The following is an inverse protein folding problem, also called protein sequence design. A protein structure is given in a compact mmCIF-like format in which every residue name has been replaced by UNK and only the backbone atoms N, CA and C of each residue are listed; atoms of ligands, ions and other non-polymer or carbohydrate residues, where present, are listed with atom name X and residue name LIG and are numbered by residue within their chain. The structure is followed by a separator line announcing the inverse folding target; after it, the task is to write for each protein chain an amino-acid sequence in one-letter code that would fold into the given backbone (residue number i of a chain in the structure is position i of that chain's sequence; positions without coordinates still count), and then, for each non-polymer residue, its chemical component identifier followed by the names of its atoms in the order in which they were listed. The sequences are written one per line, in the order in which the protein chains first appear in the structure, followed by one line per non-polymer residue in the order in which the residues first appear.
data_IF_213295544618
#
_entry.id   IF_213295544618
#
_cell.length_a   1.000
_cell.length_b   1.000
_cell.length_c   1.000
_cell.angle_alpha   90.00
_cell.angle_beta   90.00
_cell.angle_gamma   90.00
#
_symmetry.space_group_name_H-M   'P 1'
#
loop_
_entity.id
_entity.type
_entity.pdbx_description
1 polymer ?
#
# COMPACT_ATOMS: atom_id res chain seq x y z
N UNK A 1 -55.28 7.83 18.78
CA UNK A 1 -54.66 7.34 17.16
C UNK A 1 -53.26 7.54 17.09
N UNK A 2 -53.16 6.62 17.12
CA UNK A 2 -51.31 6.47 16.95
C UNK A 2 -51.34 5.71 15.65
N UNK A 3 -50.29 7.06 14.98
CA UNK A 3 -49.63 6.65 13.38
C UNK A 3 -48.17 6.27 13.38
N UNK A 4 -48.35 5.06 13.08
CA UNK A 4 -46.70 4.40 12.81
C UNK A 4 -46.20 5.45 11.47
N UNK A 5 -44.70 5.94 11.82
CA UNK A 5 -43.88 6.71 10.82
C UNK A 5 -42.59 5.02 10.59
N UNK A 6 -42.93 4.24 9.74
CA UNK A 6 -42.12 3.47 9.13
C UNK A 6 -40.91 4.38 8.70
N UNK A 7 -39.75 4.30 9.59
CA UNK A 7 -38.60 4.49 9.26
C UNK A 7 -38.07 3.53 7.81
N UNK A 8 -38.01 4.02 6.46
CA UNK A 8 -37.04 3.41 5.78
C UNK A 8 -36.17 4.12 5.93
N UNK A 9 -34.77 4.17 6.56
CA UNK A 9 -33.69 4.14 6.52
C UNK A 9 -32.81 3.41 4.97
N UNK A 10 -32.96 4.19 3.95
CA UNK A 10 -32.65 3.59 2.69
C UNK A 10 -30.87 3.80 2.63
N UNK A 11 -29.91 2.75 2.83
CA UNK A 11 -28.63 3.28 2.64
C UNK A 11 -28.32 4.08 1.38
N UNK A 12 -28.25 5.45 1.83
CA UNK A 12 -27.13 6.14 0.99
C UNK A 12 -25.91 5.90 0.85
N UNK A 13 -25.48 5.27 1.07
CA UNK A 13 -23.85 4.90 1.71
C UNK A 13 -22.95 4.23 0.55
N UNK A 14 -23.36 3.70 -0.52
CA UNK A 14 -23.37 2.75 -1.50
C UNK A 14 -22.86 3.44 -2.70
N UNK A 15 -22.71 4.89 -2.67
CA UNK A 15 -22.44 5.56 -3.86
C UNK A 15 -21.44 6.87 -4.01
N UNK A 16 -20.48 6.68 -2.91
CA UNK A 16 -19.40 7.78 -2.96
C UNK A 16 -17.95 6.88 -2.76
N UNK A 17 -18.21 5.53 -2.58
CA UNK A 17 -16.47 4.70 -2.38
C UNK A 17 -16.40 4.89 -3.89
N UNK A 18 -16.31 4.99 -5.04
CA UNK A 18 -15.91 4.60 -6.38
C UNK A 18 -14.73 6.07 -7.42
N UNK A 19 -14.91 6.90 -5.97
CA UNK A 19 -14.40 8.06 -6.93
C UNK A 19 -13.10 8.10 -5.80
N UNK A 20 -11.88 7.58 -6.17
CA UNK A 20 -10.53 8.14 -5.76
C UNK A 20 -9.66 7.43 -5.08
N UNK A 21 -9.32 5.64 -5.44
CA UNK A 21 -8.09 5.55 -5.10
C UNK A 21 -7.00 5.07 -6.57
N UNK A 22 -7.17 5.56 -7.29
CA UNK A 22 -6.06 4.97 -8.33
C UNK A 22 -4.27 5.53 -8.16
N UNK A 23 -3.72 4.78 -7.50
CA UNK A 23 -2.18 5.24 -7.46
C UNK A 23 -2.08 5.85 -9.06
N UNK A 24 -1.81 7.06 -9.16
CA UNK A 24 -0.88 7.84 -9.95
C UNK A 24 -1.90 8.52 -11.13
N UNK A 25 -3.03 8.37 -10.86
CA UNK A 25 -4.33 9.38 -11.31
C UNK A 25 -4.52 10.27 -10.87
N UNK A 26 -3.32 11.57 -11.08
CA UNK A 26 -3.96 12.83 -10.75
C UNK A 26 -3.79 13.54 -12.24
N UNK A 27 -4.62 14.12 -12.93
CA UNK A 27 -4.66 14.77 -14.14
C UNK A 27 -4.88 13.98 -15.22
N UNK A 28 -6.42 14.07 -15.15
CA UNK A 28 -7.08 14.13 -16.82
C UNK A 28 -8.38 14.12 -16.42
N UNK A 29 -8.79 15.23 -15.54
CA UNK A 29 -9.96 15.75 -15.94
C UNK A 29 -10.58 15.76 -17.08
N UNK A 30 -11.86 14.69 -17.86
CA UNK A 30 -12.48 15.08 -18.61
C UNK A 30 -12.04 14.70 -19.76
N UNK A 31 -11.84 13.28 -20.04
CA UNK A 31 -11.79 12.69 -21.38
C UNK A 31 -11.74 11.12 -21.01
N UNK A 32 -12.46 10.27 -22.17
CA UNK A 32 -12.98 8.59 -21.73
C UNK A 32 -11.72 8.35 -21.86
N UNK A 33 -10.75 8.05 -21.09
CA UNK A 33 -9.06 7.66 -21.42
C UNK A 33 -9.66 5.99 -20.81
N UNK A 34 -9.96 5.19 -21.99
CA UNK A 34 -9.85 3.50 -21.95
C UNK A 34 -8.55 3.27 -21.58
N UNK A 35 -8.91 2.98 -20.52
CA UNK A 35 -7.29 1.99 -19.75
C UNK A 35 -7.09 0.48 -20.55
N UNK A 36 -6.06 -0.32 -20.88
CA UNK A 36 -6.09 -1.50 -21.95
C UNK A 36 -5.14 -2.13 -21.03
N UNK A 37 -5.69 -3.28 -20.90
CA UNK A 37 -4.77 -4.22 -19.68
C UNK A 37 -3.66 -4.60 -21.44
N UNK A 38 -2.29 -4.66 -20.61
CA UNK A 38 -1.17 -4.92 -21.97
C UNK A 38 -0.48 -6.19 -21.71
N UNK A 39 -0.53 -6.68 -20.65
CA UNK A 39 0.10 -7.90 -20.19
C UNK A 39 -0.25 -8.33 -18.80
N UNK A 40 -0.15 -9.49 -18.57
CA UNK A 40 -0.32 -9.87 -17.04
C UNK A 40 1.70 -9.97 -16.37
N UNK A 41 1.97 -10.00 -15.73
CA UNK A 41 3.45 -9.40 -15.51
C UNK A 41 3.93 -10.44 -14.31
N UNK A 42 2.65 -10.88 -13.06
CA UNK A 42 2.66 -11.79 -12.02
C UNK A 42 1.26 -12.51 -12.20
N UNK A 43 1.15 -13.97 -11.76
CA UNK A 43 0.16 -14.57 -11.31
C UNK A 43 0.06 -14.73 -9.87
N UNK A 44 -0.87 -15.26 -9.38
CA UNK A 44 -0.48 -15.78 -7.77
C UNK A 44 0.35 -16.49 -7.47
N UNK A 45 0.66 -17.24 -8.28
CA UNK A 45 1.56 -18.08 -7.83
C UNK A 45 2.93 -17.70 -8.06
N UNK A 46 3.28 -16.80 -8.85
CA UNK A 46 4.45 -15.51 -8.86
C UNK A 46 4.60 -14.79 -8.29
N UNK A 47 3.45 -14.29 -7.51
CA UNK A 47 3.39 -12.99 -6.49
C UNK A 47 3.74 -13.43 -5.31
N UNK A 48 2.89 -15.09 -4.60
CA UNK A 48 3.60 -15.88 -3.28
C UNK A 48 4.72 -16.03 -3.24
N UNK A 49 5.45 -16.52 -4.55
CA UNK A 49 6.92 -16.88 -4.67
C UNK A 49 7.56 -15.13 -4.13
N UNK A 50 7.31 -14.22 -4.76
CA UNK A 50 8.12 -13.32 -4.23
C UNK A 50 7.69 -12.50 -3.08
N UNK A 51 6.37 -12.67 -2.66
CA UNK A 51 6.03 -12.18 -1.11
C UNK A 51 6.56 -13.40 -0.19
N UNK A 52 6.99 -14.63 -0.27
CA UNK A 52 7.78 -15.60 0.15
C UNK A 52 9.30 -15.57 0.12
N UNK A 53 10.12 -14.89 -1.00
CA UNK A 53 11.59 -14.46 -1.05
C UNK A 53 11.57 -13.23 -0.19
N UNK A 54 10.43 -12.36 -0.11
CA UNK A 54 10.93 -10.55 0.85
C UNK A 54 10.85 -11.23 1.85
N UNK A 55 9.79 -12.48 2.39
CA UNK A 55 10.05 -12.72 3.78
C UNK A 55 11.03 -13.17 4.34
N UNK A 56 12.29 -13.72 3.43
CA UNK A 56 13.27 -14.60 4.13
C UNK A 56 14.01 -13.43 3.90
N UNK A 57 14.35 -12.88 2.77
CA UNK A 57 15.02 -11.44 2.88
C UNK A 57 15.51 -10.60 3.92
N UNK A 58 14.08 -10.24 4.96
CA UNK A 58 13.44 -9.59 6.16
C UNK A 58 14.52 -10.05 6.89
N UNK A 59 14.26 -11.48 7.32
CA UNK A 59 14.26 -12.21 7.93
C UNK A 59 16.13 -12.38 8.61
N UNK A 60 16.78 -12.74 7.52
CA UNK A 60 18.18 -12.65 7.19
C UNK A 60 18.88 -11.31 7.56
N UNK A 61 18.24 -10.36 6.51
CA UNK A 61 18.91 -9.02 6.89
C UNK A 61 18.30 -8.43 8.37
N UNK A 62 17.64 -8.62 9.02
CA UNK A 62 17.21 -8.54 10.33
C UNK A 62 17.93 -9.44 11.56
N UNK A 63 18.52 -10.24 11.25
CA UNK A 63 19.01 -11.48 12.22
C UNK A 63 18.05 -12.34 12.47
N UNK A 64 17.04 -12.69 12.16
CA UNK A 64 15.82 -12.85 13.27
C UNK A 64 14.81 -12.04 12.83
N UNK A 65 13.20 -12.03 13.82
CA UNK A 65 12.21 -11.10 13.74
C UNK A 65 11.76 -10.72 14.97
N UNK A 66 12.81 -10.92 15.85
CA UNK A 66 12.55 -10.80 17.52
C UNK A 66 12.54 -9.21 17.76
N UNK A 67 12.85 -8.19 16.96
CA UNK A 67 12.70 -7.05 17.13
C UNK A 67 11.86 -6.32 15.63
N UNK A 68 11.52 -6.99 14.79
CA UNK A 68 11.06 -6.92 13.52
C UNK A 68 8.94 -5.86 13.75
N UNK A 69 8.73 -5.18 13.23
CA UNK A 69 7.18 -5.00 13.24
C UNK A 69 6.88 -5.27 11.77
N UNK A 70 5.75 -4.82 11.32
CA UNK A 70 5.06 -4.85 9.91
C UNK A 70 4.24 -3.52 9.61
N UNK A 71 4.61 -2.50 9.13
CA UNK A 71 3.46 -1.99 8.85
C UNK A 71 2.90 -1.79 7.23
N UNK A 72 1.93 -2.27 6.94
CA UNK A 72 1.14 -1.85 5.69
C UNK A 72 0.66 -0.75 5.59
N UNK A 73 1.04 -0.05 4.35
CA UNK A 73 0.46 1.28 3.56
C UNK A 73 -0.82 1.06 3.36
N UNK A 74 -1.68 1.66 4.12
CA UNK A 74 -3.31 1.24 3.23
C UNK A 74 -3.64 2.02 1.83
N UNK A 75 -4.03 1.07 0.48
CA UNK A 75 -5.11 0.09 1.19
C UNK A 75 -4.70 -1.18 0.62
N UNK A 76 -3.94 -0.98 -0.04
CA UNK A 76 -3.15 -3.01 -0.98
C UNK A 76 -1.40 -3.06 -0.23
N UNK A 77 -1.22 -2.42 0.45
CA UNK A 77 -0.14 -2.87 1.37
C UNK A 77 -0.10 -3.22 2.91
N UNK A 78 -1.76 -3.28 2.93
CA UNK A 78 -1.94 -4.56 4.81
C UNK A 78 -1.72 -5.52 4.34
N UNK A 79 -2.76 -6.21 3.01
CA UNK A 79 -2.63 -7.56 2.98
C UNK A 79 -1.70 -8.21 2.42
N UNK A 80 -1.11 -7.03 1.78
CA UNK A 80 0.85 -7.49 1.55
C UNK A 80 1.74 -8.16 2.78
N UNK A 81 1.22 -6.69 3.97
CA UNK A 81 2.46 -6.73 5.28
C UNK A 81 1.62 -8.31 6.25
N UNK A 82 0.64 -8.44 6.20
CA UNK A 82 -0.48 -9.73 6.13
C UNK A 82 0.72 -10.94 5.58
N UNK A 83 0.40 -11.13 4.55
CA UNK A 83 0.82 -11.99 4.17
C UNK A 83 2.63 -12.92 4.34
N UNK A 84 3.29 -11.43 4.53
CA UNK A 84 4.83 -11.07 4.80
C UNK A 84 5.44 -12.07 6.05
N UNK A 85 4.06 -11.18 7.12
CA UNK A 85 3.72 -12.04 8.53
C UNK A 85 3.46 -13.27 8.84
N UNK A 86 2.51 -13.65 7.61
CA UNK A 86 2.35 -15.22 7.58
C UNK A 86 3.13 -16.39 7.42
N UNK A 87 3.86 -15.54 6.35
CA UNK A 87 5.57 -16.41 5.73
C UNK A 87 5.94 -16.46 6.49
N UNK A 88 6.89 -15.67 7.50
CA UNK A 88 7.53 -15.33 8.48
C UNK A 88 7.34 -16.38 9.59
N UNK A 89 6.37 -16.42 9.79
CA UNK A 89 5.67 -17.34 11.05
C UNK A 89 5.84 -18.63 10.12
N UNK A 90 5.97 -19.01 8.92
CA UNK A 90 5.84 -20.24 8.46
C UNK A 90 7.49 -20.52 8.49
N UNK A 91 8.53 -19.50 8.63
CA UNK A 91 9.87 -19.70 8.02
C UNK A 91 10.20 -19.95 9.84
N UNK A 92 10.17 -18.54 10.76
CA UNK A 92 10.96 -19.31 11.96
C UNK A 92 9.60 -19.65 13.08
N UNK A 93 8.74 -19.26 12.84
CA UNK A 93 7.87 -19.86 13.98
C UNK A 93 7.16 -18.72 14.51
N UNK A 94 7.95 -17.58 14.57
CA UNK A 94 7.65 -16.17 15.41
C UNK A 94 6.60 -15.59 14.38
N UNK A 95 5.63 -14.80 14.73
CA UNK A 95 4.41 -13.82 14.28
C UNK A 95 5.04 -12.41 14.42
N UNK A 96 6.15 -11.60 14.19
CA UNK A 96 6.08 -10.40 14.13
C UNK A 96 4.59 -9.87 14.17
N UNK A 97 4.67 -8.16 15.17
CA UNK A 97 3.56 -8.01 15.67
C UNK A 97 3.13 -7.01 13.56
N UNK A 98 1.85 -6.61 13.34
CA UNK A 98 1.61 -6.07 11.63
C UNK A 98 0.65 -5.47 12.37
N UNK A 99 0.33 -3.70 11.66
CA UNK A 99 -0.40 -2.86 11.75
C UNK A 99 -0.51 -2.48 9.95
N UNK A 100 -1.45 -1.67 10.42
CA UNK A 100 -1.39 -0.73 9.06
C UNK A 100 -1.79 0.79 9.22
N UNK A 101 -1.21 1.86 8.67
CA UNK A 101 -1.19 3.33 8.22
C UNK A 101 -1.63 3.82 7.30
N UNK A 102 -2.00 4.30 7.46
CA UNK A 102 -3.47 5.37 6.42
C UNK A 102 -2.62 6.72 6.41
N UNK A 103 -2.13 7.21 4.75
CA UNK A 103 -1.30 7.86 4.46
C UNK A 103 -2.22 9.02 3.91
N UNK A 104 -3.41 9.23 3.82
CA UNK A 104 -4.50 9.91 2.93
C UNK A 104 -4.39 11.52 4.00
N UNK A 105 -3.77 12.22 5.24
CA UNK A 105 -3.84 13.22 5.50
C UNK A 105 -2.23 13.21 5.51
N UNK A 106 -1.15 12.80 5.27
CA UNK A 106 0.37 12.92 5.22
C UNK A 106 0.58 13.48 3.68
N UNK A 107 -0.23 13.43 2.96
CA UNK A 107 0.02 13.51 0.87
C UNK A 107 -0.12 15.20 0.63
N UNK A 108 0.80 15.30 0.00
CA UNK A 108 1.03 17.06 -0.56
C UNK A 108 0.29 17.80 -1.52
N UNK A 109 -0.29 16.27 -2.46
CA UNK A 109 -0.75 16.63 -3.52
C UNK A 109 -2.35 16.86 -3.33
N UNK A 110 -3.21 16.82 -2.22
CA UNK A 110 -4.55 17.38 -1.31
C UNK A 110 -4.39 18.87 -0.69
N UNK A 111 -3.46 19.13 -0.74
CA UNK A 111 -3.45 20.51 0.02
C UNK A 111 -4.12 21.95 -0.74
N UNK A 112 -5.19 21.46 -1.76
CA UNK A 112 -5.77 22.80 -2.73
C UNK A 112 -6.88 22.96 -2.37
N UNK A 113 -7.40 22.43 -1.08
CA UNK A 113 -9.35 23.06 -1.07
C UNK A 113 -9.38 22.22 1.04
N UNK A 114 -8.50 22.49 1.42
CA UNK A 114 -8.91 22.37 3.03
C UNK A 114 -7.66 23.19 4.42
N UNK A 115 -8.81 24.00 4.55
CA UNK A 115 -8.27 24.40 5.66
C UNK A 115 -7.83 23.64 6.90
N UNK A 116 -6.62 23.45 6.95
CA UNK A 116 -6.11 23.13 8.13
C UNK A 116 -6.02 21.85 8.45
N UNK A 117 -5.36 20.67 7.87
CA UNK A 117 -5.41 19.50 8.23
C UNK A 117 -5.68 19.07 9.40
N UNK A 118 -6.18 18.39 10.26
CA UNK A 118 -6.32 18.24 10.89
C UNK A 118 -5.59 16.62 11.03
N UNK A 119 -3.95 16.61 11.52
CA UNK A 119 -3.17 15.68 11.89
C UNK A 119 -3.90 14.89 12.81
N UNK A 120 -4.48 13.80 12.06
CA UNK A 120 -4.87 12.76 12.39
C UNK A 120 -3.50 11.54 13.06
N UNK A 121 -3.47 11.71 14.09
CA UNK A 121 -1.81 11.02 14.57
C UNK A 121 -2.18 9.09 14.21
N UNK A 122 -1.23 8.57 13.31
CA UNK A 122 -1.18 7.02 12.76
C UNK A 122 -1.30 6.49 14.23
N UNK A 123 -2.65 5.59 14.29
CA UNK A 123 -2.32 4.08 15.78
C UNK A 123 -1.97 3.09 15.17
N UNK A 124 -0.87 2.46 15.40
CA UNK A 124 -0.21 1.59 15.38
C UNK A 124 -0.67 0.51 16.13
N UNK A 125 -1.27 -1.23 16.70
CA UNK A 125 -1.55 -1.37 17.89
C UNK A 125 -0.29 -2.03 18.63
N UNK A 126 0.53 -1.49 18.19
CA UNK A 126 2.03 -1.69 18.99
C UNK A 126 3.32 -0.78 19.25
N UNK A 127 4.09 -0.59 20.07
CA UNK A 127 5.01 0.62 20.25
C UNK A 127 5.79 -0.08 18.78
N UNK A 128 6.27 1.18 18.60
CA UNK A 128 7.05 0.97 16.84
C UNK A 128 8.77 2.03 18.04
N UNK A 129 8.68 2.41 19.06
CA UNK A 129 10.42 2.64 19.53
C UNK A 129 10.94 1.21 19.74
N UNK A 130 12.23 1.93 19.07
CA UNK A 130 13.76 1.11 19.34
C UNK A 130 13.05 -0.15 18.23
N UNK A 131 12.23 -0.33 17.63
CA UNK A 131 12.52 -1.73 16.91
C UNK A 131 12.36 -1.02 15.23
N UNK A 132 12.59 -2.25 14.69
CA UNK A 132 13.07 -2.41 13.28
C UNK A 132 11.58 -2.37 12.17
N UNK A 133 11.22 -1.24 11.63
CA UNK A 133 10.00 -1.25 11.25
C UNK A 133 10.10 -1.57 9.95
N UNK A 134 9.13 -2.52 9.14
CA UNK A 134 9.21 -3.00 7.99
C UNK A 134 8.26 -2.51 7.32
N UNK A 135 7.99 -0.71 6.39
CA UNK A 135 6.91 -0.72 5.25
C UNK A 135 6.94 -1.79 4.71
N UNK A 136 5.62 -1.72 4.35
CA UNK A 136 4.90 -2.27 3.19
C UNK A 136 3.80 -2.41 2.42
N UNK A 137 4.37 -1.95 0.47
CA UNK A 137 3.46 -1.35 -0.15
C UNK A 137 3.16 -2.09 -1.17
N UNK A 138 2.51 -1.91 -2.36
CA UNK A 138 2.50 -2.95 -3.38
C UNK A 138 3.13 -2.12 -4.19
N UNK A 139 3.13 -0.95 -5.13
CA UNK A 139 4.01 -0.25 -5.71
C UNK A 139 4.77 1.01 -5.63
N UNK A 140 6.47 1.13 -5.40
CA UNK A 140 7.14 2.16 -5.49
C UNK A 140 6.87 3.12 -7.12
N UNK A 141 6.58 3.97 -6.89
CA UNK A 141 6.78 5.06 -8.23
C UNK A 141 7.59 6.37 -7.66
N UNK A 142 6.74 7.04 -7.49
CA UNK A 142 7.84 8.37 -6.97
C UNK A 142 8.74 8.75 -5.76
N UNK A 143 8.09 7.97 -4.90
CA UNK A 143 8.45 7.39 -3.49
C UNK A 143 7.86 8.95 -2.44
N UNK A 144 6.59 9.32 -3.09
CA UNK A 144 5.61 10.35 -2.10
C UNK A 144 5.05 9.79 -0.98
N UNK A 145 4.68 8.57 -1.82
CA UNK A 145 3.98 7.55 -0.48
C UNK A 145 4.70 6.87 0.49
N UNK A 146 6.26 6.51 0.19
CA UNK A 146 6.96 6.18 0.98
C UNK A 146 7.20 7.45 2.08
N UNK A 147 7.77 8.55 1.31
CA UNK A 147 7.78 9.60 2.66
C UNK A 147 7.13 10.01 3.34
N UNK A 148 5.46 9.98 2.76
CA UNK A 148 4.32 9.96 3.90
C UNK A 148 3.96 8.99 5.05
N UNK A 149 4.34 7.51 4.40
CA UNK A 149 4.84 6.74 5.59
C UNK A 149 5.34 6.69 6.53
N UNK A 150 6.71 7.47 5.98
CA UNK A 150 7.67 7.37 6.90
C UNK A 150 8.03 8.46 7.85
N UNK A 151 7.12 9.63 7.72
CA UNK A 151 6.97 10.53 8.34
C UNK A 151 5.45 10.01 9.57
N UNK A 152 4.17 9.38 9.13
CA UNK A 152 2.94 8.28 10.00
C UNK A 152 3.98 7.54 10.54
N UNK A 153 4.74 7.50 10.57
CA UNK A 153 5.41 6.26 11.20
C UNK A 153 6.13 7.34 12.34
N UNK A 154 6.78 8.01 12.07
CA UNK A 154 7.63 8.76 13.00
C UNK A 154 6.57 9.18 13.94
N UNK A 155 5.52 10.01 13.63
CA UNK A 155 4.57 10.44 14.37
C UNK A 155 3.54 9.21 15.39
N UNK A 156 4.28 7.95 15.71
CA UNK A 156 3.87 7.17 16.62
C UNK A 156 5.12 6.80 17.12
N UNK A 157 6.19 7.18 17.28
CA UNK A 157 7.10 6.89 17.89
C UNK A 157 8.68 7.30 17.16
N UNK A 158 9.72 6.29 17.89
CA UNK A 158 11.09 6.58 17.44
C UNK A 158 11.52 4.97 16.86
N UNK A 159 11.55 4.86 16.13
CA UNK A 159 12.05 3.24 15.45
C UNK A 159 13.53 3.44 15.44
N UNK A 160 13.82 1.90 15.38
CA UNK A 160 15.07 1.78 15.29
C UNK A 160 15.92 1.93 13.93
N UNK A 161 15.16 1.31 13.22
CA UNK A 161 15.68 1.38 11.70
C UNK A 161 14.11 1.49 11.00
N UNK A 162 14.12 1.78 9.80
CA UNK A 162 12.08 2.13 8.81
C UNK A 162 13.70 1.42 7.21
N UNK A 163 12.78 -0.01 7.20
CA UNK A 163 13.05 -0.53 5.98
C UNK A 163 11.92 -0.24 5.05
N UNK A 164 12.12 -0.55 3.77
CA UNK A 164 10.76 -0.46 3.01
C UNK A 164 11.37 -1.65 2.12
N UNK A 165 9.26 -2.50 2.45
CA UNK A 165 9.18 -4.08 1.11
C UNK A 165 7.95 -3.51 0.37
N UNK A 166 8.32 -3.55 -1.12
CA UNK A 166 7.47 -3.74 -2.32
C UNK A 166 7.05 -4.91 -3.05
N UNK A 167 6.06 -4.97 -3.59
CA UNK A 167 5.81 -6.14 -4.14
C UNK A 167 6.14 -6.00 -5.56
N UNK A 168 6.06 -4.52 -6.13
CA UNK A 168 6.69 -3.58 -7.94
C UNK A 168 7.56 -2.69 -7.41
N UNK A 169 8.96 -2.59 -7.94
CA UNK A 169 9.54 -1.26 -7.87
C UNK A 169 9.32 -0.72 -9.72
N UNK A 170 8.55 0.30 -10.01
CA UNK A 170 8.54 0.42 -11.31
C UNK A 170 9.18 1.59 -11.73
N UNK A 171 9.82 2.17 -11.20
CA UNK A 171 10.86 3.09 -11.60
C UNK A 171 10.40 5.13 -11.61
N UNK A 172 11.00 5.66 -12.23
CA UNK A 172 10.25 7.00 -12.38
C UNK A 172 10.65 7.45 -10.71
N UNK A 173 11.72 7.96 -10.02
CA UNK A 173 11.66 8.39 -8.49
C UNK A 173 11.90 10.00 -8.61
N UNK A 174 10.91 10.68 -7.65
CA UNK A 174 10.69 12.09 -7.62
C UNK A 174 11.92 12.41 -6.55
N UNK A 175 12.05 11.11 -5.36
CA UNK A 175 12.23 11.47 -4.23
C UNK A 175 13.25 10.42 -3.90
N UNK A 176 14.67 10.46 -3.39
CA UNK A 176 16.01 9.30 -3.62
C UNK A 176 15.74 8.60 -2.23
N UNK A 177 14.44 7.95 -2.60
CA UNK A 177 13.99 7.08 -1.73
C UNK A 177 14.21 5.36 -2.79
N UNK A 178 14.49 4.04 -2.04
CA UNK A 178 14.40 2.78 -2.81
C UNK A 178 14.30 2.10 -1.53
N UNK A 179 13.67 0.95 -1.92
CA UNK A 179 13.11 0.27 -1.40
C UNK A 179 14.04 -1.10 -0.97
N UNK A 180 14.05 -1.58 -0.11
CA UNK A 180 15.44 -2.53 0.54
C UNK A 180 14.78 -3.76 0.01
N UNK A 181 13.54 -4.31 0.09
CA UNK A 181 13.43 -5.46 -0.62
C UNK A 181 12.36 -5.07 -1.57
N UNK A 182 12.25 -6.03 -2.77
CA UNK A 182 11.99 -5.73 -4.03
C UNK A 182 11.29 -6.89 -4.48
N UNK A 183 9.17 -7.25 -4.75
CA UNK A 183 9.36 -8.23 -5.73
C UNK A 183 9.87 -8.64 -6.92
N UNK A 184 9.60 -7.41 -7.75
CA UNK A 184 10.01 -7.39 -9.18
C UNK A 184 10.19 -5.98 -9.42
N UNK A 185 11.40 -5.93 -10.24
CA UNK A 185 11.40 -4.00 -11.13
C UNK A 185 10.82 -4.51 -12.15
N UNK A 186 9.93 -3.66 -12.57
CA UNK A 186 9.22 -3.44 -14.27
C UNK A 186 9.38 -2.01 -13.95
N UNK A 187 10.75 -1.83 -14.95
CA UNK A 187 10.55 -0.20 -15.70
C UNK A 187 9.32 0.03 -16.65
N UNK A 188 8.60 0.97 -16.23
CA UNK A 188 7.76 1.49 -17.15
C UNK A 188 7.89 2.71 -17.85
N UNK A 189 6.93 2.72 -18.82
CA UNK A 189 6.98 4.33 -19.41
C UNK A 189 6.08 4.85 -18.71
N UNK A 190 5.98 6.21 -18.80
CA UNK A 190 4.79 7.13 -18.70
C UNK A 190 3.58 6.90 -18.68
N UNK A 191 3.43 6.95 -19.56
CA UNK A 191 1.99 6.05 -20.22
C UNK A 191 1.53 4.88 -20.03
N UNK A 192 2.31 4.13 -19.35
CA UNK A 192 1.91 2.91 -18.78
C UNK A 192 1.85 2.89 -16.99
N UNK A 193 1.19 2.43 -16.56
CA UNK A 193 0.53 1.87 -15.08
C UNK A 193 1.13 0.05 -14.66
N UNK A 194 1.26 0.19 -13.30
CA UNK A 194 1.38 -1.15 -12.83
C UNK A 194 -0.17 -1.04 -11.92
N UNK A 195 -1.45 -2.09 -12.18
CA UNK A 195 -2.16 -2.11 -10.98
C UNK A 195 -1.64 -3.86 -10.43
N UNK A 196 -1.62 -3.71 -9.07
CA UNK A 196 -1.85 -4.86 -7.95
C UNK A 196 -2.91 -5.09 -7.45
N UNK A 197 -3.67 -6.58 -8.19
CA UNK A 197 -4.91 -6.97 -7.75
C UNK A 197 -4.62 -8.10 -7.32
N UNK A 198 -5.67 -7.62 -5.86
CA UNK A 198 -5.69 -8.60 -4.58
C UNK A 198 -7.44 -8.94 -4.41
N UNK A 199 -7.22 -10.48 -3.28
CA UNK A 199 -8.55 -11.09 -3.71
C UNK A 199 -9.62 -9.81 -2.84
N UNK A 200 -9.21 -9.20 -1.52
CA UNK A 200 -9.73 -8.58 -0.74
C UNK A 200 -10.32 -7.06 -1.30
N UNK A 201 -10.05 -7.10 -2.35
CA UNK A 201 -10.61 -5.79 -2.96
C UNK A 201 -10.81 -5.76 -4.53
N UNK A 202 -10.32 -6.85 -5.38
CA UNK A 202 -10.58 -7.14 -6.94
C UNK A 202 -11.34 -8.15 -6.97
N UNK A 203 -11.51 -9.52 -5.76
CA UNK A 203 -11.56 -11.07 -6.54
C UNK A 203 -10.90 -11.59 -7.33
N UNK A 204 -9.46 -10.99 -7.69
CA UNK A 204 -8.47 -11.88 -7.88
C UNK A 204 -7.09 -11.43 -7.59
N UNK A 205 -5.97 -12.72 -8.21
CA UNK A 205 -4.73 -12.28 -7.60
C UNK A 205 -3.52 -11.95 -8.95
N UNK A 206 -3.11 -11.23 -9.02
CA UNK A 206 -2.29 -10.88 -9.96
C UNK A 206 -1.43 -9.54 -10.02
N UNK A 207 -0.46 -9.09 -10.84
CA UNK A 207 0.02 -7.86 -11.36
C UNK A 207 -0.03 -7.56 -12.58
N UNK A 208 -0.20 -6.82 -13.15
CA UNK A 208 -0.61 -6.10 -14.53
C UNK A 208 -0.50 -4.82 -14.78
N UNK A 209 0.09 -4.60 -16.12
CA UNK A 209 0.88 -3.55 -17.06
C UNK A 209 -0.57 -3.23 -18.05
N UNK A 210 -1.12 -1.88 -17.36
CA UNK A 210 -1.88 -1.35 -18.09
C UNK A 210 -1.06 -0.36 -18.81
N UNK A 211 -1.58 0.30 -19.89
CA UNK A 211 -1.52 1.47 -20.62
C UNK A 211 -2.79 1.92 -20.97
N UNK A 212 -2.61 3.89 -20.74
CA UNK A 212 -3.48 4.64 -20.78
C UNK A 212 -3.66 4.46 -22.63
N UNK A 213 -4.72 4.27 -22.89
CA UNK A 213 -5.06 4.53 -24.28
C UNK A 213 -4.94 5.97 -24.96
N UNK A 214 -4.09 6.12 -26.17
CA UNK A 214 -4.49 7.34 -27.07
C UNK A 214 -5.94 6.50 -27.98
N UNK A 215 -6.77 7.46 -28.31
CA UNK A 215 -7.64 7.36 -28.90
C UNK A 215 -6.92 8.43 -30.13
#
# INVERSE_FOLDING_TARGET
GKIAYSLRVQCACAFVCLAGYRQGIYFLAKGDTSMRQKAQIMDEAALGRALMRISHEITEKNRGVDNVVLVGIRRRGEPIACRIRDNIKKIEGVEPPCGSIDIGFYRDDLSTLAESPVIRKAELPFDVNDRDVVLCDDVLYTGRTARAAIEAVFSCGRPRTIQFAVLVDRGHRELPIRADYVGKNIPTSHSELIEVRLPEFDGETGVYLMAIGDN
#
